data_IF_701866570717
#
_entry.id   IF_701866570717
#
_cell.length_a   1.000
_cell.length_b   1.000
_cell.length_c   1.000
_cell.angle_alpha   90.00
_cell.angle_beta   90.00
_cell.angle_gamma   90.00
#
_symmetry.space_group_name_H-M   'P 1'
#
loop_
_entity.id
_entity.type
_entity.pdbx_description
1 polymer ?
#
# COMPACT_ATOMS: atom_id res chain seq x y z
N UNK A 1 26.03 4.15 27.94
CA UNK A 1 26.10 3.05 28.43
C UNK A 1 24.64 2.40 28.43
N UNK A 2 24.01 2.84 27.79
CA UNK A 2 22.24 2.46 27.68
C UNK A 2 21.80 1.92 26.05
N UNK A 3 22.28 2.27 25.25
CA UNK A 3 21.81 1.60 23.45
C UNK A 3 22.59 0.43 23.51
N UNK A 4 23.81 -0.57 24.07
CA UNK A 4 23.74 -1.65 23.20
C UNK A 4 22.65 -2.58 24.40
N UNK A 5 22.40 -2.62 25.78
CA UNK A 5 21.14 -3.04 26.13
C UNK A 5 19.64 -3.32 25.47
N UNK A 6 19.23 -1.72 24.95
CA UNK A 6 17.95 -2.06 24.09
C UNK A 6 17.99 -3.05 23.22
N UNK A 7 19.33 -3.00 22.29
CA UNK A 7 19.31 -4.16 21.03
C UNK A 7 19.00 -5.29 21.56
N UNK A 8 19.97 -5.67 23.15
CA UNK A 8 19.44 -7.09 23.52
C UNK A 8 18.48 -7.59 23.46
N UNK A 9 17.48 -6.79 24.24
CA UNK A 9 16.21 -7.14 24.16
C UNK A 9 15.36 -7.43 23.43
N UNK A 10 15.84 -7.33 21.88
CA UNK A 10 14.85 -7.86 21.08
C UNK A 10 16.12 -8.56 20.09
N UNK A 11 17.11 -9.26 20.15
CA UNK A 11 17.82 -9.90 19.22
C UNK A 11 18.32 -11.09 20.80
N UNK A 12 17.16 -11.85 21.63
CA UNK A 12 17.12 -12.82 21.84
C UNK A 12 16.37 -13.70 20.89
N UNK A 13 17.37 -14.39 20.09
CA UNK A 13 16.89 -15.44 19.18
C UNK A 13 16.14 -17.14 19.65
N UNK A 14 15.12 -17.54 19.89
CA UNK A 14 15.26 -18.94 20.70
C UNK A 14 15.72 -20.03 20.06
N UNK A 15 16.61 -20.73 20.72
CA UNK A 15 17.48 -21.61 20.57
C UNK A 15 16.68 -22.24 19.94
N UNK A 16 15.11 -22.95 20.11
CA UNK A 16 14.39 -24.03 19.48
C UNK A 16 13.05 -23.27 18.72
N UNK A 17 13.35 -24.21 17.57
CA UNK A 17 12.67 -22.93 16.12
C UNK A 17 11.13 -23.21 16.14
N UNK A 18 10.45 -23.95 17.59
CA UNK A 18 9.25 -23.97 17.46
C UNK A 18 8.84 -22.46 18.01
N UNK A 19 9.43 -21.91 19.01
CA UNK A 19 9.22 -20.80 19.47
C UNK A 19 8.65 -19.80 18.45
N UNK A 20 9.56 -19.96 17.08
CA UNK A 20 9.08 -18.65 16.00
C UNK A 20 7.72 -19.37 15.39
N UNK A 21 7.40 -20.00 15.56
CA UNK A 21 5.96 -20.62 15.07
C UNK A 21 4.80 -20.00 15.33
N UNK A 22 4.47 -18.87 16.44
CA UNK A 22 3.85 -17.91 16.95
C UNK A 22 4.14 -16.79 15.81
N UNK A 23 5.17 -16.21 16.01
CA UNK A 23 5.51 -14.94 15.13
C UNK A 23 5.03 -15.20 13.54
N UNK A 24 6.02 -16.29 13.24
CA UNK A 24 5.26 -16.77 11.85
C UNK A 24 3.72 -16.67 11.30
N UNK A 25 2.83 -17.40 12.15
CA UNK A 25 1.50 -16.87 11.80
C UNK A 25 1.01 -15.64 12.26
N UNK A 26 1.48 -15.01 13.19
CA UNK A 26 0.52 -12.99 13.10
C UNK A 26 1.64 -12.52 12.05
N UNK A 27 2.64 -13.24 11.42
CA UNK A 27 3.41 -12.15 10.26
C UNK A 27 2.55 -12.65 9.08
N UNK A 28 2.10 -13.83 8.94
CA UNK A 28 1.52 -14.41 7.30
C UNK A 28 0.32 -13.57 7.67
N UNK A 29 -1.02 -13.78 8.96
CA UNK A 29 -1.54 -12.46 8.80
C UNK A 29 -1.89 -11.59 8.26
N UNK A 30 -0.85 -10.72 8.74
CA UNK A 30 -0.90 -9.52 8.45
C UNK A 30 -0.28 -9.40 7.32
N UNK A 31 0.75 -10.27 6.41
CA UNK A 31 0.87 -10.30 4.95
C UNK A 31 -0.27 -10.08 4.54
N UNK A 32 -0.93 -11.58 4.54
CA UNK A 32 -2.47 -11.53 3.89
C UNK A 32 -3.33 -10.67 3.38
N UNK A 33 -3.16 -10.03 4.91
CA UNK A 33 -4.28 -8.91 5.14
C UNK A 33 -3.85 -7.51 4.32
N UNK A 34 -2.62 -7.54 4.39
CA UNK A 34 -1.75 -6.46 3.70
C UNK A 34 -1.83 -5.99 2.38
N UNK A 35 -1.55 -7.53 1.22
CA UNK A 35 -2.35 -8.28 0.00
C UNK A 35 -3.44 -7.87 -0.11
N UNK A 36 -4.05 -8.36 0.88
CA UNK A 36 -5.94 -8.00 0.04
C UNK A 36 -6.14 -6.45 0.20
N UNK A 37 -5.55 -5.69 1.00
CA UNK A 37 -5.99 -4.42 1.11
C UNK A 37 -5.35 -3.98 0.35
N UNK A 38 -4.44 -4.49 -0.64
CA UNK A 38 -3.49 -3.41 -1.31
C UNK A 38 -4.28 -3.64 -2.91
N UNK A 39 -4.50 -4.86 -2.55
CA UNK A 39 -5.76 -5.43 -4.00
C UNK A 39 -6.66 -4.76 -4.36
N UNK A 40 -7.61 -4.25 -3.23
CA UNK A 40 -8.60 -3.26 -2.75
C UNK A 40 -8.74 -2.34 -3.62
N UNK A 41 -7.20 -1.45 -2.72
CA UNK A 41 -7.40 -0.06 -3.49
C UNK A 41 -7.19 -0.11 -4.58
N UNK A 42 -6.24 -0.76 -5.01
CA UNK A 42 -5.86 -0.59 -6.43
C UNK A 42 -6.88 -0.58 -7.65
N UNK A 43 -8.14 -1.94 -6.96
CA UNK A 43 -9.49 -2.19 -7.96
C UNK A 43 -10.45 -0.97 -7.92
N UNK A 44 -10.37 -0.12 -6.44
CA UNK A 44 -11.19 1.12 -6.72
C UNK A 44 -10.30 2.13 -7.37
N UNK A 45 -9.21 2.25 -7.37
CA UNK A 45 -8.36 3.45 -8.16
C UNK A 45 -8.81 3.24 -9.50
N UNK A 46 -8.83 1.78 -10.05
CA UNK A 46 -8.87 1.63 -11.78
C UNK A 46 -10.16 2.24 -11.99
N UNK A 47 -10.93 1.93 -10.76
CA UNK A 47 -12.80 2.67 -10.93
C UNK A 47 -12.65 3.97 -11.24
N UNK A 48 -12.04 4.48 -10.28
CA UNK A 48 -12.10 6.13 -10.36
C UNK A 48 -11.49 6.94 -11.40
N UNK A 49 -10.28 6.10 -11.89
CA UNK A 49 -9.32 6.65 -13.15
C UNK A 49 -10.88 6.82 -14.37
N UNK A 50 -10.95 5.42 -14.72
CA UNK A 50 -12.12 5.74 -15.60
C UNK A 50 -13.34 6.21 -15.39
N UNK A 51 -13.88 6.64 -14.50
CA UNK A 51 -15.15 7.74 -14.15
C UNK A 51 -14.49 8.95 -14.14
N UNK A 52 -13.00 9.47 -14.09
CA UNK A 52 -12.51 10.98 -14.04
C UNK A 52 -12.08 10.77 -15.42
N UNK A 53 -11.29 10.07 -16.26
CA UNK A 53 -11.14 10.34 -17.32
C UNK A 53 -12.48 10.70 -18.57
N UNK A 54 -14.08 9.91 -18.15
CA UNK A 54 -15.40 10.15 -18.86
C UNK A 54 -15.34 11.58 -18.75
N UNK A 55 -15.53 11.91 -17.16
CA UNK A 55 -15.49 13.33 -17.12
C UNK A 55 -14.79 14.12 -17.52
N UNK A 56 -13.45 14.13 -17.88
CA UNK A 56 -12.09 15.12 -18.42
C UNK A 56 -12.94 14.88 -20.24
N UNK A 57 -13.03 13.82 -20.56
CA UNK A 57 -14.27 13.84 -22.01
C UNK A 57 -15.31 14.72 -22.42
N UNK A 58 -16.52 14.49 -21.53
CA UNK A 58 -17.07 14.88 -21.27
C UNK A 58 -17.16 17.18 -21.22
N UNK A 59 -16.27 17.23 -20.18
CA UNK A 59 -15.63 18.56 -20.29
C UNK A 59 -14.86 19.46 -21.24
N UNK A 60 -13.89 18.59 -21.73
CA UNK A 60 -13.74 18.67 -23.53
C UNK A 60 -14.68 18.94 -24.44
N UNK A 61 -15.64 18.10 -24.55
CA UNK A 61 -16.61 18.24 -25.60
C UNK A 61 -17.58 19.12 -25.28
N UNK A 62 -18.18 19.41 -24.15
CA UNK A 62 -18.31 20.93 -23.66
C UNK A 62 -17.88 22.34 -23.73
N UNK A 63 -16.12 21.95 -24.21
CA UNK A 63 -15.27 23.30 -24.23
C UNK A 63 -14.89 24.40 -22.85
N UNK A 64 -15.43 23.17 -21.65
CA UNK A 64 -15.23 23.52 -20.43
C UNK A 64 -13.70 24.21 -20.04
N UNK A 65 -13.06 23.10 -20.55
CA UNK A 65 -11.47 22.83 -20.71
C UNK A 65 -10.92 22.95 -21.31
N UNK A 66 -9.55 23.85 -21.67
CA UNK A 66 -9.14 24.13 -22.97
C UNK A 66 -7.44 23.47 -22.43
N UNK A 67 -6.97 22.58 -23.24
CA UNK A 67 -5.56 22.04 -23.22
C UNK A 67 -4.66 22.98 -23.30
N UNK A 68 -4.11 23.58 -21.93
CA UNK A 68 -3.11 24.40 -21.75
C UNK A 68 -1.59 23.98 -22.52
N UNK A 69 -1.54 22.45 -22.62
CA UNK A 69 -0.58 22.25 -23.62
C UNK A 69 -0.43 22.40 -25.17
N UNK A 70 -1.11 23.33 -25.56
CA UNK A 70 -0.30 23.59 -26.36
C UNK A 70 0.25 25.40 -26.72
N UNK A 71 0.93 25.60 -25.69
CA UNK A 71 1.71 26.34 -25.87
C UNK A 71 3.25 26.60 -25.07
N UNK A 72 3.98 25.60 -25.39
CA UNK A 72 5.76 25.06 -25.29
C UNK A 72 6.10 24.67 -26.61
#
# INVERSE_FOLDING_TARGET
>A
MILPNILNLFLYFPEDKREYIPAAISFSIFLIAAILTMWVIIKVSKRQEEEAKKLEEQLKRKNVIRDEKQNV
#
